data_IF_114617232686
#
_entry.id   IF_114617232686
#
_cell.length_a   1.000
_cell.length_b   1.000
_cell.length_c   1.000
_cell.angle_alpha   90.00
_cell.angle_beta   90.00
_cell.angle_gamma   90.00
#
_symmetry.space_group_name_H-M   'P 1'
#
loop_
_entity.id
_entity.type
_entity.pdbx_description
1 polymer ?
#
# COMPACT_ATOMS: atom_id res chain seq x y z
N UNK A 1 -3.06 27.72 -4.25
CA UNK A 1 -3.85 28.43 -3.22
C UNK A 1 -4.76 27.03 -2.80
N UNK A 2 -4.85 26.96 -1.44
CA UNK A 2 -6.06 25.85 -1.16
C UNK A 2 -7.02 26.14 -0.69
N UNK A 3 -8.09 25.71 -1.25
CA UNK A 3 -9.15 26.79 -0.63
C UNK A 3 -9.97 27.14 1.04
N UNK A 4 -9.63 25.80 1.33
CA UNK A 4 -9.45 25.61 2.88
C UNK A 4 -8.46 26.49 3.64
N UNK A 5 -7.52 27.22 3.10
CA UNK A 5 -6.49 28.06 3.63
C UNK A 5 -6.93 29.31 3.01
N UNK A 6 -7.92 29.45 1.82
CA UNK A 6 -8.35 30.85 1.49
C UNK A 6 -9.54 31.11 2.71
N UNK A 7 -10.28 29.86 3.00
CA UNK A 7 -11.45 30.06 3.83
C UNK A 7 -10.77 30.70 5.42
N UNK A 8 -9.86 30.37 5.55
CA UNK A 8 -9.16 30.69 7.26
C UNK A 8 -7.96 31.80 6.51
N UNK A 9 -7.78 32.48 5.78
CA UNK A 9 -7.33 33.52 5.64
C UNK A 9 -8.41 34.33 5.46
N UNK A 10 -9.34 34.26 4.80
CA UNK A 10 -10.89 35.67 4.65
C UNK A 10 -11.03 35.63 6.24
N UNK A 11 -11.40 34.28 6.92
CA UNK A 11 -11.98 34.92 8.26
C UNK A 11 -10.60 35.44 9.35
N UNK A 12 -9.57 35.34 9.22
CA UNK A 12 -8.64 36.23 9.87
C UNK A 12 -8.46 37.78 9.38
N UNK A 13 -8.71 37.82 8.22
CA UNK A 13 -9.49 39.06 7.43
C UNK A 13 -10.32 40.02 7.61
N UNK A 14 -11.37 39.26 8.36
CA UNK A 14 -12.60 39.69 8.18
C UNK A 14 -13.20 39.52 9.93
N UNK A 15 -14.03 41.06 10.55
CA UNK A 15 -14.01 41.15 11.51
C UNK A 15 -14.94 39.88 12.11
N UNK A 16 -15.07 39.16 13.35
CA UNK A 16 -15.50 38.22 13.48
C UNK A 16 -17.04 38.51 13.88
N UNK A 17 -17.58 39.35 13.92
CA UNK A 17 -19.37 39.86 13.77
C UNK A 17 -19.94 39.56 12.02
N UNK A 18 -19.15 39.41 11.38
CA UNK A 18 -19.20 39.16 10.29
C UNK A 18 -19.13 37.13 9.88
N UNK A 19 -18.72 36.71 10.32
CA UNK A 19 -18.60 35.14 10.27
C UNK A 19 -19.70 34.28 10.29
N UNK A 20 -21.12 34.69 10.78
CA UNK A 20 -22.66 34.69 11.08
C UNK A 20 -23.62 35.51 10.20
N UNK A 21 -22.85 36.37 9.75
CA UNK A 21 -23.09 36.83 8.80
C UNK A 21 -24.01 36.27 7.64
N UNK A 22 -25.34 36.09 7.60
CA UNK A 22 -26.38 35.25 6.51
C UNK A 22 -26.46 36.23 5.47
N UNK A 23 -26.01 35.20 3.96
CA UNK A 23 -26.76 35.99 2.69
C UNK A 23 -28.17 36.41 2.48
N UNK A 24 -28.81 36.95 1.50
CA UNK A 24 -30.12 36.78 1.20
C UNK A 24 -30.70 35.56 1.13
N UNK A 25 -30.03 34.17 1.07
CA UNK A 25 -30.52 33.23 1.44
C UNK A 25 -30.04 32.46 2.66
N UNK A 26 -30.38 32.72 3.86
CA UNK A 26 -30.01 32.84 4.74
C UNK A 26 -29.29 31.24 5.43
N UNK A 27 -28.01 31.89 4.51
CA UNK A 27 -26.99 30.46 4.61
C UNK A 27 -25.54 31.76 5.29
N UNK A 28 -24.80 30.63 5.80
CA UNK A 28 -23.84 31.80 6.30
C UNK A 28 -22.88 31.31 5.26
N UNK A 29 -21.35 32.24 5.37
CA UNK A 29 -20.13 31.93 4.54
C UNK A 29 -19.26 30.23 4.84
N UNK A 30 -19.75 30.18 6.06
CA UNK A 30 -19.06 29.03 6.33
C UNK A 30 -19.68 27.69 5.92
N UNK A 31 -21.29 27.48 6.20
CA UNK A 31 -22.54 26.61 5.40
C UNK A 31 -22.25 26.53 3.88
N UNK A 32 -22.17 27.44 3.02
CA UNK A 32 -21.72 27.52 1.61
C UNK A 32 -20.49 27.02 0.98
N UNK A 33 -19.56 27.41 1.95
CA UNK A 33 -18.34 26.47 1.84
C UNK A 33 -18.45 25.41 1.82
N UNK A 34 -18.63 24.41 3.41
CA UNK A 34 -18.78 23.38 3.84
C UNK A 34 -19.87 22.34 2.81
N UNK A 35 -20.87 23.11 2.04
CA UNK A 35 -22.21 22.23 1.09
C UNK A 35 -21.13 21.76 -0.68
N UNK A 36 -20.34 23.41 -0.33
CA UNK A 36 -19.55 23.59 -2.09
C UNK A 36 -18.12 22.59 -1.40
N UNK A 37 -17.74 22.11 -0.46
CA UNK A 37 -16.84 21.23 -0.42
C UNK A 37 -17.30 19.77 -0.18
N UNK A 38 -18.27 19.59 -0.06
CA UNK A 38 -19.45 18.36 0.36
C UNK A 38 -19.26 17.68 -0.48
N UNK A 39 -19.28 17.84 -1.92
CA UNK A 39 -19.39 17.16 -3.53
C UNK A 39 -18.59 17.10 -3.48
N UNK A 40 -16.69 17.64 -3.54
CA UNK A 40 -15.55 17.51 -3.73
C UNK A 40 -14.98 16.22 -2.86
N UNK A 41 -15.64 16.67 -1.54
CA UNK A 41 -15.32 15.45 -0.49
C UNK A 41 -15.71 14.14 -1.16
N UNK A 42 -17.30 14.11 -1.02
CA UNK A 42 -17.73 12.63 -1.57
C UNK A 42 -16.59 12.18 -2.67
N UNK A 43 -16.49 13.43 -3.79
CA UNK A 43 -15.81 12.13 -5.06
C UNK A 43 -14.28 12.05 -4.91
N UNK A 44 -13.57 12.62 -3.99
CA UNK A 44 -12.86 12.29 -3.26
C UNK A 44 -12.34 10.93 -2.45
N UNK A 45 -13.05 10.87 -1.70
CA UNK A 45 -14.10 9.54 -0.92
C UNK A 45 -13.83 8.32 -1.89
N UNK A 46 -14.96 8.60 -2.94
CA UNK A 46 -15.15 7.50 -3.60
C UNK A 46 -13.86 6.98 -4.55
N UNK A 47 -13.45 7.97 -5.23
CA UNK A 47 -11.90 8.09 -5.79
C UNK A 47 -10.81 7.22 -5.18
N UNK A 48 -11.13 7.49 -3.74
CA UNK A 48 -10.09 7.09 -2.58
C UNK A 48 -10.78 5.56 -2.21
N UNK A 49 -11.74 4.48 -2.49
CA UNK A 49 -12.25 4.01 -2.21
C UNK A 49 -12.15 2.81 -3.32
N UNK A 50 -12.47 3.33 -4.86
CA UNK A 50 -12.50 2.87 -6.00
C UNK A 50 -10.62 2.08 -6.26
N UNK A 51 -9.95 3.11 -6.01
CA UNK A 51 -8.27 3.03 -5.92
C UNK A 51 -7.70 2.52 -4.82
N UNK A 52 -8.27 2.17 -3.79
CA UNK A 52 -8.37 0.95 -2.49
C UNK A 52 -8.30 -0.38 -3.18
N UNK A 53 -9.52 -0.20 -3.62
CA UNK A 53 -10.06 -1.51 -4.41
C UNK A 53 -8.77 -1.99 -5.13
N UNK A 54 -8.17 -1.93 -5.86
CA UNK A 54 -7.41 -1.97 -6.93
C UNK A 54 -5.92 -2.06 -6.37
N UNK A 55 -5.83 -1.43 -5.64
CA UNK A 55 -4.75 -1.95 -4.36
C UNK A 55 -4.79 -2.49 -4.14
N UNK A 56 -5.57 -3.26 -3.32
CA UNK A 56 -6.23 -4.50 -2.41
C UNK A 56 -5.93 -5.30 -3.32
N UNK A 57 -6.64 -5.42 -4.77
CA UNK A 57 -6.32 -6.49 -5.53
C UNK A 57 -5.15 -7.04 -6.09
N UNK A 58 -4.14 -5.86 -6.25
CA UNK A 58 -2.29 -5.65 -6.72
C UNK A 58 -1.74 -6.71 -5.54
N UNK A 59 -1.76 -5.85 -3.86
CA UNK A 59 -1.28 -6.81 -2.91
C UNK A 59 -1.99 -8.20 -3.12
N UNK A 60 -2.75 -8.43 -2.78
CA UNK A 60 -3.27 -9.75 -2.89
C UNK A 60 -2.62 -10.60 -3.68
N UNK A 61 -2.20 -9.94 -5.22
CA UNK A 61 -1.64 -10.96 -6.22
C UNK A 61 -0.49 -10.93 -5.81
N UNK A 62 0.32 -10.03 -4.98
CA UNK A 62 1.40 -10.29 -4.67
C UNK A 62 2.01 -10.98 -3.52
N UNK A 63 0.69 -11.01 -2.30
CA UNK A 63 0.94 -11.80 -1.48
C UNK A 63 0.90 -13.36 -2.24
N UNK A 64 0.51 -13.82 -3.03
CA UNK A 64 -0.08 -14.79 -3.56
C UNK A 64 1.22 -15.43 -4.43
N UNK A 65 1.68 -14.91 -5.29
CA UNK A 65 2.78 -15.44 -5.99
C UNK A 65 3.93 -14.86 -4.94
N UNK A 66 3.91 -14.37 -4.18
CA UNK A 66 5.31 -14.87 -3.24
C UNK A 66 5.26 -15.69 -2.17
N UNK A 67 3.94 -16.43 -2.09
CA UNK A 67 2.92 -17.32 -1.07
C UNK A 67 4.03 -19.08 -2.23
N UNK A 68 3.41 -18.52 -3.09
CA UNK A 68 3.63 -19.99 -4.49
C UNK A 68 5.64 -19.72 -4.29
N UNK A 69 5.76 -18.72 -4.43
CA UNK A 69 7.78 -18.78 -4.33
C UNK A 69 8.22 -19.55 -3.41
N UNK A 70 7.55 -19.55 -2.32
CA UNK A 70 8.33 -19.90 -1.13
C UNK A 70 8.53 -21.34 -0.85
N UNK A 71 7.49 -21.92 -1.50
CA UNK A 71 7.35 -23.26 -1.62
C UNK A 71 8.11 -24.05 -2.74
N UNK A 72 8.34 -23.41 -3.33
CA UNK A 72 8.95 -23.29 -4.82
C UNK A 72 10.75 -23.55 -4.84
N UNK A 73 11.52 -24.52 -3.41
CA UNK A 73 12.68 -25.06 -3.63
C UNK A 73 13.26 -25.13 -4.67
N UNK A 74 14.31 -24.44 -5.21
CA UNK A 74 15.23 -24.53 -6.19
C UNK A 74 16.00 -25.76 -6.15
N UNK A 75 16.25 -26.56 -6.61
CA UNK A 75 17.79 -27.25 -6.74
C UNK A 75 17.20 -28.45 -6.00
N UNK A 76 15.86 -29.38 -5.90
CA UNK A 76 15.75 -30.97 -5.92
C UNK A 76 16.44 -31.07 -4.77
N UNK A 77 16.00 -32.60 -4.38
CA UNK A 77 16.93 -33.44 -3.18
C UNK A 77 17.78 -34.59 -3.70
N UNK A 78 18.96 -34.50 -3.10
CA UNK A 78 20.03 -35.61 -3.17
C UNK A 78 19.38 -36.32 -3.11
N UNK A 79 19.42 -37.85 -4.30
CA UNK A 79 18.45 -39.36 -4.11
C UNK A 79 19.24 -39.96 -3.28
N UNK A 80 20.53 -39.81 -2.39
CA UNK A 80 21.66 -40.60 -1.70
C UNK A 80 21.37 -39.77 -0.49
N UNK A 81 21.05 -38.81 0.22
CA UNK A 81 21.13 -38.31 1.63
C UNK A 81 19.64 -37.68 2.17
N UNK A 82 18.57 -37.61 0.35
CA UNK A 82 16.97 -36.72 1.39
C UNK A 82 17.52 -35.34 1.62
N UNK A 83 18.82 -34.60 1.50
CA UNK A 83 18.63 -33.43 1.35
C UNK A 83 18.86 -32.61 0.68
N UNK A 84 18.29 -31.46 0.31
CA UNK A 84 17.98 -30.24 -0.81
C UNK A 84 19.66 -30.37 -1.01
N UNK A 85 19.81 -30.56 -2.48
CA UNK A 85 21.16 -29.90 -3.25
C UNK A 85 21.66 -28.84 -2.76
N UNK A 86 21.09 -28.15 -2.94
CA UNK A 86 20.58 -26.42 -2.94
C UNK A 86 21.05 -26.44 -1.01
N UNK A 87 20.77 -26.65 -0.38
CA UNK A 87 21.03 -26.45 1.69
C UNK A 87 22.51 -27.06 1.32
N UNK A 88 23.09 -27.63 0.28
CA UNK A 88 24.71 -27.93 0.80
C UNK A 88 25.65 -27.21 -0.23
N UNK A 89 25.53 -26.70 -0.53
CA UNK A 89 26.81 -25.75 -2.32
C UNK A 89 26.39 -24.47 -1.68
N UNK A 90 24.95 -23.63 -1.94
CA UNK A 90 24.81 -22.23 -1.99
C UNK A 90 23.85 -21.65 -0.71
N UNK A 91 24.00 -21.98 0.54
CA UNK A 91 23.20 -21.92 1.74
C UNK A 91 23.00 -20.47 1.94
N UNK A 92 23.88 -19.36 1.25
CA UNK A 92 23.66 -17.94 1.19
C UNK A 92 22.70 -17.52 0.47
N UNK A 93 22.60 -17.85 -0.67
CA UNK A 93 21.93 -17.36 -1.66
C UNK A 93 20.26 -17.67 -1.24
N UNK A 94 20.33 -18.85 -0.92
CA UNK A 94 18.81 -19.66 -0.68
C UNK A 94 18.52 -18.84 0.55
N UNK A 95 18.89 -18.44 1.68
CA UNK A 95 18.83 -17.65 2.94
C UNK A 95 18.69 -16.30 2.30
N UNK A 96 19.31 -15.30 1.68
CA UNK A 96 18.55 -14.26 1.48
C UNK A 96 17.56 -14.25 0.29
N UNK A 97 17.47 -15.25 -0.25
CA UNK A 97 16.02 -15.83 -1.06
C UNK A 97 14.61 -15.50 -0.23
N UNK A 98 15.08 -16.19 0.68
CA UNK A 98 13.37 -16.75 1.98
C UNK A 98 13.32 -15.50 2.65
N UNK A 99 14.64 -14.88 3.13
CA UNK A 99 14.66 -13.61 3.65
C UNK A 99 13.37 -12.33 2.80
N UNK A 100 14.23 -12.25 1.17
CA UNK A 100 13.22 -11.10 1.21
C UNK A 100 11.89 -11.60 0.28
N UNK A 101 11.54 -12.90 0.41
CA UNK A 101 10.48 -13.53 0.15
C UNK A 101 9.45 -13.61 1.01
N UNK A 102 9.93 -14.02 2.34
CA UNK A 102 9.65 -13.38 3.85
C UNK A 102 9.05 -12.04 4.08
N UNK A 103 10.34 -11.39 3.60
CA UNK A 103 9.63 -9.58 4.31
C UNK A 103 8.37 -9.11 2.80
N UNK A 104 8.45 -9.68 2.08
CA UNK A 104 7.50 -9.03 0.48
C UNK A 104 6.69 -9.55 1.49
N UNK A 105 6.11 -10.86 1.49
CA UNK A 105 4.80 -11.34 2.21
C UNK A 105 4.32 -10.64 3.33
N UNK A 106 5.26 -10.20 4.62
CA UNK A 106 4.82 -9.75 5.70
C UNK A 106 4.23 -8.20 5.69
N UNK A 107 4.91 -7.75 4.76
CA UNK A 107 4.48 -6.39 4.25
C UNK A 107 3.33 -6.44 3.09
N UNK A 108 3.12 -7.04 2.21
CA UNK A 108 2.03 -7.38 1.37
C UNK A 108 0.95 -7.80 2.38
N UNK A 109 0.77 -8.43 3.42
CA UNK A 109 -0.26 -9.03 4.43
C UNK A 109 -0.70 -7.76 5.07
N UNK A 110 0.60 -7.05 5.58
CA UNK A 110 -0.30 -5.51 6.68
C UNK A 110 -0.60 -4.39 5.28
N UNK A 111 -0.10 -4.46 4.25
CA UNK A 111 -0.88 -3.56 2.99
C UNK A 111 -2.10 -4.43 2.58
N UNK A 112 -3.12 -5.56 2.86
CA UNK A 112 -4.40 -5.53 3.06
C UNK A 112 -4.86 -5.68 3.52
N UNK A 113 -4.65 -5.78 4.90
CA UNK A 113 -5.41 -5.67 6.44
C UNK A 113 -5.92 -4.19 6.65
N UNK A 114 -4.78 -3.24 6.01
CA UNK A 114 -4.71 -1.68 6.72
C UNK A 114 -5.49 -1.32 5.37
N UNK A 115 -5.78 -1.87 4.13
CA UNK A 115 -6.74 -1.34 2.99
C UNK A 115 -8.23 -1.49 3.50
N UNK A 116 -8.18 -2.78 3.83
CA UNK A 116 -9.65 -3.71 3.99
C UNK A 116 -10.44 -2.85 5.50
N UNK A 117 -9.63 -2.17 6.17
CA UNK A 117 -9.51 -1.24 7.11
C UNK A 117 -10.27 -0.15 6.46
N UNK A 118 -9.72 0.97 5.45
CA UNK A 118 -9.85 2.00 4.58
C UNK A 118 -10.90 1.32 4.12
N UNK A 119 -11.75 0.49 3.62
CA UNK A 119 -12.98 -0.20 2.58
C UNK A 119 -13.86 -0.48 4.03
N UNK A 120 -13.72 -0.99 4.62
CA UNK A 120 -14.82 -1.27 5.78
C UNK A 120 -15.27 -0.24 6.78
N UNK A 121 -14.12 0.72 6.78
CA UNK A 121 -14.36 2.02 7.43
C UNK A 121 -15.63 2.61 7.24
N UNK A 122 -16.71 3.28 8.23
CA UNK A 122 -17.71 4.81 8.11
C UNK A 122 -17.31 5.72 7.97
N UNK A 123 -17.34 6.61 7.16
CA UNK A 123 -16.47 7.79 6.76
C UNK A 123 -17.49 8.99 7.32
N UNK A 124 -17.41 8.35 8.46
CA UNK A 124 -18.73 9.18 9.62
C UNK A 124 -18.46 10.20 10.52
N UNK A 125 -16.54 10.57 10.73
CA UNK A 125 -16.35 11.66 11.71
C UNK A 125 -15.66 12.72 10.65
N UNK A 126 -15.33 13.52 10.94
CA UNK A 126 -14.52 14.67 11.05
C UNK A 126 -13.36 14.43 10.76
N UNK A 127 -12.79 13.75 11.98
CA UNK A 127 -11.36 13.11 12.19
C UNK A 127 -10.87 12.26 11.78
N UNK A 128 -11.53 11.30 10.96
CA UNK A 128 -11.40 10.55 9.96
C UNK A 128 -10.90 10.87 8.47
N UNK A 129 -11.27 12.08 8.21
CA UNK A 129 -11.22 12.56 6.52
C UNK A 129 -9.50 12.80 6.82
N UNK A 130 -9.30 13.79 8.21
CA UNK A 130 -8.01 13.61 8.34
C UNK A 130 -7.20 12.67 8.23
N UNK A 131 -7.07 11.29 8.97
CA UNK A 131 -6.49 10.08 9.70
C UNK A 131 -6.01 9.89 7.79
N UNK A 132 -7.77 9.49 7.20
CA UNK A 132 -7.66 8.62 5.92
C UNK A 132 -6.03 8.93 4.70
N UNK A 133 -5.95 10.09 4.41
CA UNK A 133 -5.02 10.12 3.43
C UNK A 133 -3.34 9.69 3.88
N UNK A 134 -3.51 9.81 5.53
CA UNK A 134 -2.22 9.59 5.96
C UNK A 134 -2.09 8.00 5.84
N UNK A 135 -3.21 7.23 6.32
CA UNK A 135 -3.36 5.70 6.30
C UNK A 135 -3.14 5.33 4.98
N UNK A 136 -3.59 6.18 3.85
CA UNK A 136 -3.42 6.10 2.30
C UNK A 136 -2.23 6.00 2.23
N UNK A 137 -1.42 7.00 2.31
CA UNK A 137 -0.09 7.32 1.81
C UNK A 137 1.09 6.32 2.69
N UNK A 138 0.48 5.73 3.87
CA UNK A 138 1.59 4.35 4.23
C UNK A 138 1.39 3.24 3.28
N UNK A 139 0.12 2.87 3.08
CA UNK A 139 -0.16 1.82 1.94
C UNK A 139 0.60 1.81 0.69
N UNK A 140 0.46 2.94 0.07
CA UNK A 140 1.29 3.07 -1.09
C UNK A 140 2.49 2.61 -1.14
N UNK A 141 3.22 3.60 0.05
CA UNK A 141 4.75 3.37 0.52
C UNK A 141 4.78 1.80 0.86
N UNK A 142 4.37 0.80 1.45
CA UNK A 142 3.86 -0.22 1.70
C UNK A 142 4.02 -1.09 0.50
N UNK A 143 3.55 -0.61 -0.68
CA UNK A 143 3.08 -2.02 -1.81
C UNK A 143 4.32 -1.33 -2.92
N UNK A 144 4.78 -0.40 -2.43
CA UNK A 144 6.02 -0.34 -3.93
C UNK A 144 7.20 -0.73 -3.25
N UNK A 145 7.37 -1.06 -1.55
CA UNK A 145 8.52 -1.99 -1.07
C UNK A 145 8.22 -3.16 -0.98
N UNK A 146 7.05 -3.57 -1.05
CA UNK A 146 6.67 -5.19 -1.22
C UNK A 146 6.91 -5.20 -2.63
N UNK A 147 6.55 -4.80 -3.44
CA UNK A 147 6.96 -4.78 -5.09
C UNK A 147 8.59 -5.05 -5.67
N UNK A 148 9.46 -3.54 -5.01
CA UNK A 148 10.57 -3.69 -5.05
C UNK A 148 11.37 -5.43 -4.59
N UNK A 149 11.01 -5.89 -3.26
CA UNK A 149 11.28 -7.03 -2.44
C UNK A 149 11.28 -8.26 -3.52
N UNK A 150 9.76 -7.98 -4.12
CA UNK A 150 9.65 -9.42 -5.38
C UNK A 150 10.44 -9.52 -6.02
N UNK A 151 10.85 -8.26 -6.78
CA UNK A 151 11.81 -8.24 -8.19
C UNK A 151 13.17 -8.47 -7.57
N UNK A 152 13.57 -8.76 -6.16
CA UNK A 152 15.15 -8.30 -6.23
C UNK A 152 15.14 -10.21 -5.73
N UNK A 153 13.96 -10.93 -5.04
CA UNK A 153 13.62 -12.51 -4.74
C UNK A 153 14.06 -13.12 -6.07
N UNK A 154 12.98 -12.22 -7.25
CA UNK A 154 12.74 -12.99 -8.56
C UNK A 154 14.54 -12.89 -9.49
N UNK A 155 15.25 -11.88 -9.13
CA UNK A 155 16.77 -12.11 -9.57
C UNK A 155 17.27 -12.93 -9.09
N UNK A 156 17.29 -13.32 -7.59
CA UNK A 156 17.78 -13.85 -7.03
C UNK A 156 17.82 -15.55 -7.47
N UNK A 157 16.32 -15.80 -7.41
CA UNK A 157 15.92 -17.10 -7.74
C UNK A 157 17.16 -17.00 -9.19
N UNK A 158 16.71 -16.23 -10.12
CA UNK A 158 17.60 -16.60 -11.51
C UNK A 158 18.97 -16.65 -11.65
N UNK A 159 19.64 -15.75 -10.48
CA UNK A 159 21.07 -16.25 -10.21
C UNK A 159 21.45 -17.58 -9.31
N UNK A 160 20.55 -18.33 -8.43
CA UNK A 160 20.41 -19.37 -7.89
C UNK A 160 20.26 -20.49 -8.93
N UNK A 161 19.27 -20.22 -10.36
CA UNK A 161 19.07 -20.98 -11.31
C UNK A 161 20.30 -21.22 -12.50
N UNK A 162 20.62 -19.64 -12.48
CA UNK A 162 22.00 -19.79 -13.32
C UNK A 162 23.37 -20.62 -13.09
N UNK A 163 23.87 -20.14 -11.67
CA UNK A 163 24.46 -21.00 -10.80
C UNK A 163 24.70 -22.55 -10.99
N UNK A 164 23.20 -23.15 -10.98
CA UNK A 164 22.54 -24.63 -10.93
C UNK A 164 22.90 -24.62 -12.12
N UNK A 165 22.64 -24.71 -13.44
CA UNK A 165 23.22 -24.83 -14.98
C UNK A 165 24.50 -24.68 -15.30
N UNK A 166 25.48 -24.00 -15.19
CA UNK A 166 26.77 -24.05 -14.89
C UNK A 166 27.47 -25.20 -14.23
N UNK A 167 26.89 -25.78 -13.07
CA UNK A 167 27.19 -27.26 -12.50
C UNK A 167 26.83 -28.37 -13.35
N UNK A 168 25.66 -28.54 -13.99
CA UNK A 168 25.51 -29.25 -14.74
C UNK A 168 25.97 -29.81 -15.77
N UNK A 169 27.09 -28.50 -16.00
CA UNK A 169 27.51 -28.44 -17.83
C UNK A 169 29.20 -29.53 -17.37
N UNK A 170 29.48 -29.82 -15.92
CA UNK A 170 30.87 -29.87 -15.56
C UNK A 170 30.77 -31.27 -15.22
#
# INVERSE_FOLDING_TARGET
MNTFNFLKRVKYCVHPRLWTVENNEDTTATELFEIKHSEVCKEAEKSIRELAGSILILATLLCTVNFAAVFTVPGGFDQNSGIPILLKTQHSDLWMLMVFLGVALYVSVFTVGTLLSILLSKFDSDDFYIALPVKYCTVIISVYYSAAFTVLAGVQALNVENIFMDKDDL
#
